data_IF_007952594342
#
_entry.id   IF_007952594342
#
_cell.length_a   1.000
_cell.length_b   1.000
_cell.length_c   1.000
_cell.angle_alpha   90.00
_cell.angle_beta   90.00
_cell.angle_gamma   90.00
#
_symmetry.space_group_name_H-M   'P 1'
#
loop_
_entity.id
_entity.type
_entity.pdbx_description
1 polymer ?
#
# COMPACT_ATOMS: atom_id res chain seq x y z
N UNK A 1 4.83 1.85 -21.24
CA UNK A 1 5.71 1.39 -20.28
C UNK A 1 4.72 0.63 -19.75
N UNK A 2 5.17 -1.04 -20.62
CA UNK A 2 4.42 -1.82 -19.63
C UNK A 2 5.60 -2.54 -18.57
N UNK A 3 4.87 -3.28 -17.30
CA UNK A 3 5.57 -3.79 -16.52
C UNK A 3 6.28 -5.37 -17.22
N UNK A 4 7.13 -5.81 -17.09
CA UNK A 4 7.94 -7.14 -17.42
C UNK A 4 7.05 -8.32 -17.25
N UNK A 5 7.27 -9.33 -18.81
CA UNK A 5 6.40 -10.46 -18.73
C UNK A 5 6.88 -10.99 -17.20
N UNK A 6 5.69 -11.50 -16.25
CA UNK A 6 5.97 -12.19 -15.54
C UNK A 6 6.01 -13.56 -15.62
N UNK A 7 7.31 -13.91 -15.43
CA UNK A 7 8.02 -15.08 -15.63
C UNK A 7 7.06 -16.72 -14.62
N UNK A 8 7.50 -17.84 -15.27
CA UNK A 8 6.54 -19.03 -14.54
C UNK A 8 7.16 -19.36 -13.01
N UNK A 9 8.11 -18.94 -13.16
CA UNK A 9 8.81 -19.09 -11.16
C UNK A 9 8.33 -17.72 -10.40
N UNK A 10 8.01 -16.98 -10.78
CA UNK A 10 7.50 -16.02 -10.11
C UNK A 10 5.79 -15.91 -10.01
N UNK A 11 5.40 -17.21 -10.26
CA UNK A 11 4.24 -17.18 -10.29
C UNK A 11 3.48 -17.60 -8.75
N UNK A 12 3.55 -16.88 -7.67
CA UNK A 12 3.63 -16.66 -6.28
C UNK A 12 2.03 -16.23 -6.12
N UNK A 13 1.98 -16.50 -4.75
CA UNK A 13 0.64 -16.03 -4.12
C UNK A 13 1.10 -15.01 -3.10
N UNK A 14 0.35 -14.23 -2.29
CA UNK A 14 0.13 -12.94 -1.80
C UNK A 14 1.39 -13.09 -0.43
N UNK A 15 1.09 -14.32 0.15
CA UNK A 15 2.27 -14.74 1.18
C UNK A 15 3.30 -15.15 0.81
N UNK A 16 3.26 -15.74 -0.39
CA UNK A 16 4.85 -16.68 -0.77
C UNK A 16 5.32 -14.81 -1.08
N UNK A 17 5.13 -13.99 -2.09
CA UNK A 17 5.68 -13.03 -2.56
C UNK A 17 6.30 -12.31 -1.16
N UNK A 18 5.51 -12.39 -0.42
CA UNK A 18 5.59 -11.17 0.77
C UNK A 18 7.13 -12.13 1.63
N UNK A 19 7.13 -13.32 1.77
CA UNK A 19 8.38 -14.00 2.24
C UNK A 19 9.66 -13.83 1.32
N UNK A 20 9.21 -13.26 0.54
CA UNK A 20 10.43 -13.01 -0.40
C UNK A 20 10.96 -11.27 -0.88
N UNK A 21 10.32 -10.55 0.03
CA UNK A 21 10.13 -8.94 -0.31
C UNK A 21 10.77 -8.36 1.05
N UNK A 22 12.25 -8.09 0.00
CA UNK A 22 13.22 -7.79 0.92
C UNK A 22 12.85 -6.41 1.17
N UNK A 23 11.82 -5.25 1.33
CA UNK A 23 11.30 -4.31 1.90
C UNK A 23 9.86 -4.33 2.01
N UNK A 24 8.78 -4.50 3.33
CA UNK A 24 7.57 -3.99 3.61
C UNK A 24 7.37 -2.90 3.54
N UNK A 25 6.16 -2.79 2.98
CA UNK A 25 5.50 -1.13 3.25
C UNK A 25 4.61 -1.37 4.36
N UNK A 26 4.70 -1.11 5.59
CA UNK A 26 3.56 -0.72 6.15
C UNK A 26 2.79 0.21 6.10
N UNK A 27 1.75 0.49 6.41
CA UNK A 27 0.44 1.40 6.46
C UNK A 27 -0.90 0.85 7.14
N UNK A 28 -1.65 1.64 7.87
CA UNK A 28 -2.43 1.30 8.79
C UNK A 28 -3.94 1.67 7.77
N UNK A 29 -5.02 0.73 7.47
CA UNK A 29 -5.98 1.04 6.54
C UNK A 29 -7.06 0.73 8.19
N UNK A 30 -7.80 1.92 7.33
CA UNK A 30 -9.05 1.82 8.70
C UNK A 30 -10.35 1.99 7.48
N UNK A 31 -11.50 1.15 7.93
CA UNK A 31 -13.23 1.72 7.48
C UNK A 31 -13.81 2.92 8.12
N UNK A 32 -14.17 4.03 7.15
CA UNK A 32 -14.47 5.12 7.29
C UNK A 32 -15.85 4.88 8.14
N UNK A 33 -16.31 5.90 8.77
CA UNK A 33 -17.33 5.52 9.65
C UNK A 33 -18.80 5.58 8.67
N UNK A 34 -19.01 5.93 7.53
CA UNK A 34 -19.42 5.56 6.43
C UNK A 34 -19.68 5.43 5.07
N UNK A 35 -20.32 4.18 4.66
CA UNK A 35 -20.08 3.28 3.70
C UNK A 35 -18.74 2.72 2.78
N UNK A 36 -18.32 1.64 3.59
CA UNK A 36 -17.66 0.60 3.32
C UNK A 36 -16.15 0.83 3.39
N UNK A 37 -16.14 2.58 2.58
CA UNK A 37 -14.52 2.98 2.36
C UNK A 37 -13.45 3.09 3.57
N UNK A 38 -12.29 2.72 2.59
CA UNK A 38 -11.05 2.47 3.43
C UNK A 38 -9.87 3.31 3.19
N UNK A 39 -9.77 4.01 4.09
CA UNK A 39 -8.79 5.62 4.82
C UNK A 39 -7.53 5.12 5.05
N UNK A 40 -6.67 5.57 4.82
CA UNK A 40 -5.21 5.37 5.21
C UNK A 40 -4.89 6.41 6.54
N UNK A 41 -4.78 5.77 7.66
CA UNK A 41 -4.03 6.57 9.05
C UNK A 41 -2.83 6.47 8.91
N UNK A 42 -2.39 7.80 9.38
CA UNK A 42 -1.06 8.25 10.08
C UNK A 42 -0.06 7.66 8.66
N UNK A 43 1.32 7.46 8.79
CA UNK A 43 2.27 7.26 7.45
C UNK A 43 2.67 6.04 6.90
N UNK A 44 2.74 6.18 5.64
CA UNK A 44 3.48 5.58 5.22
C UNK A 44 5.17 4.85 5.35
N UNK A 45 5.01 3.95 6.04
CA UNK A 45 6.77 3.60 6.19
C UNK A 45 7.08 1.86 5.37
N UNK A 46 8.82 2.15 5.44
CA UNK A 46 8.94 0.73 4.64
C UNK A 46 9.83 0.37 5.41
N UNK A 47 9.89 -0.76 5.99
CA UNK A 47 10.12 -2.19 6.42
C UNK A 47 11.64 -2.52 6.03
N UNK A 48 12.88 -2.60 6.13
CA UNK A 48 13.22 -3.19 5.65
C UNK A 48 13.60 -5.04 6.15
N UNK A 49 14.09 -6.25 5.46
CA UNK A 49 13.14 -7.03 5.75
C UNK A 49 14.51 -8.18 5.41
N UNK A 50 15.11 -8.85 6.23
CA UNK A 50 16.04 -10.20 6.18
C UNK A 50 15.84 -11.06 5.51
N UNK A 51 15.39 -11.40 4.79
CA UNK A 51 14.95 -13.04 4.29
C UNK A 51 15.55 -14.29 4.42
N UNK A 52 17.14 -14.24 4.46
CA UNK A 52 17.93 -15.33 5.14
C UNK A 52 16.84 -16.08 6.28
N UNK A 53 16.96 -15.80 7.32
CA UNK A 53 16.22 -16.64 8.51
C UNK A 53 15.37 -17.38 8.38
N UNK A 54 14.61 -16.53 7.49
CA UNK A 54 13.30 -17.09 6.71
C UNK A 54 13.35 -18.47 5.91
N UNK A 55 14.23 -17.98 5.32
CA UNK A 55 14.52 -19.44 4.10
C UNK A 55 14.92 -20.28 4.55
N UNK A 56 15.95 -20.09 5.61
CA UNK A 56 16.71 -21.57 5.97
C UNK A 56 15.43 -21.76 7.14
N UNK A 57 14.64 -21.49 7.68
CA UNK A 57 13.43 -22.14 8.20
C UNK A 57 12.18 -23.01 7.59
N UNK A 58 12.56 -22.62 6.11
CA UNK A 58 11.60 -23.73 5.36
C UNK A 58 12.48 -24.80 5.40
N UNK A 59 11.38 -25.77 4.86
CA UNK A 59 12.01 -27.34 5.04
C UNK A 59 11.88 -27.36 2.94
N UNK A 60 13.25 -27.84 3.05
CA UNK A 60 14.45 -27.57 1.43
C UNK A 60 13.55 -28.35 1.11
N UNK A 61 13.37 -29.69 1.49
CA UNK A 61 12.94 -31.26 1.19
C UNK A 61 11.67 -31.66 1.01
N UNK A 62 10.45 -30.71 0.58
CA UNK A 62 9.12 -31.13 0.19
C UNK A 62 9.27 -30.91 -1.29
N UNK A 63 8.17 -31.89 -1.59
CA UNK A 63 7.65 -32.47 -2.77
C UNK A 63 6.87 -31.22 -3.59
N UNK A 64 7.04 -30.69 -4.80
CA UNK A 64 6.50 -29.87 -5.35
C UNK A 64 5.17 -29.34 -5.03
N UNK A 65 3.89 -30.28 -4.87
CA UNK A 65 2.82 -30.15 -4.12
C UNK A 65 2.75 -29.55 -2.47
N UNK A 66 3.71 -30.27 -1.75
CA UNK A 66 4.13 -29.90 -0.32
C UNK A 66 3.58 -28.53 -0.14
N UNK A 67 2.85 -28.05 0.70
CA UNK A 67 2.43 -26.67 1.36
C UNK A 67 2.50 -26.76 3.14
N UNK A 68 2.84 -25.75 3.35
CA UNK A 68 2.99 -25.63 4.71
C UNK A 68 2.34 -24.54 5.50
N UNK A 69 1.65 -24.07 6.84
CA UNK A 69 0.81 -23.58 7.20
C UNK A 69 2.39 -22.09 8.00
N UNK A 70 1.60 -20.61 7.12
CA UNK A 70 2.91 -20.22 7.18
C UNK A 70 1.96 -18.99 8.37
N UNK A 71 2.80 -18.69 9.39
CA UNK A 71 1.74 -17.31 9.85
C UNK A 71 2.47 -15.85 9.78
N UNK A 72 2.64 -14.95 9.32
CA UNK A 72 3.58 -13.73 9.20
C UNK A 72 2.65 -12.68 10.67
N UNK A 73 3.78 -12.12 11.31
CA UNK A 73 3.17 -11.14 12.46
C UNK A 73 4.47 -9.94 12.46
N UNK A 74 4.23 -8.74 12.61
CA UNK A 74 5.22 -8.01 12.88
C UNK A 74 6.12 -7.84 13.90
N UNK A 75 5.17 -8.61 15.05
CA UNK A 75 6.27 -9.12 15.83
C UNK A 75 5.55 -10.36 16.58
N UNK A 76 6.74 -11.43 16.79
CA UNK A 76 6.26 -12.61 17.27
C UNK A 76 5.73 -12.62 18.61
N UNK A 77 5.68 -11.51 19.48
CA UNK A 77 5.23 -11.22 21.03
C UNK A 77 3.49 -11.62 20.25
N UNK A 78 3.04 -11.03 19.31
CA UNK A 78 1.97 -10.76 19.18
C UNK A 78 0.91 -11.54 18.95
N UNK A 79 -0.10 -11.61 19.48
CA UNK A 79 -1.47 -12.63 19.15
C UNK A 79 -1.79 -12.63 17.93
N UNK A 80 -2.14 -11.18 17.30
CA UNK A 80 -2.88 -11.34 15.97
C UNK A 80 -1.81 -11.53 14.78
N UNK A 81 -1.99 -12.15 13.68
CA UNK A 81 -1.65 -12.40 12.77
C UNK A 81 -1.63 -11.14 11.42
N UNK A 82 -1.13 -10.95 11.06
CA UNK A 82 -0.76 -10.17 9.67
C UNK A 82 -1.22 -10.99 8.50
N UNK A 83 -1.13 -12.07 8.03
CA UNK A 83 -1.31 -13.00 7.16
C UNK A 83 -1.33 -14.40 7.69
N UNK A 84 -2.21 -14.94 7.77
CA UNK A 84 -2.06 -16.62 7.44
C UNK A 84 -2.36 -17.47 6.27
N UNK A 85 -1.45 -18.27 5.49
CA UNK A 85 -1.96 -18.59 4.66
C UNK A 85 -1.04 -20.27 4.37
N UNK A 86 -1.32 -21.15 3.44
CA UNK A 86 -0.43 -22.17 3.50
C UNK A 86 0.64 -21.98 2.50
N UNK A 87 1.87 -22.21 2.41
CA UNK A 87 3.07 -21.66 1.59
C UNK A 87 3.67 -22.67 0.94
N UNK A 88 3.97 -22.76 -0.46
CA UNK A 88 4.27 -23.63 -1.42
C UNK A 88 6.06 -23.54 -0.83
N UNK A 89 7.30 -24.14 -0.43
CA UNK A 89 8.29 -23.76 0.12
C UNK A 89 9.13 -23.87 -1.49
N UNK A 90 8.79 -24.41 -2.43
CA UNK A 90 9.52 -25.08 -3.13
C UNK A 90 9.34 -23.99 -4.52
N UNK A 91 8.11 -23.41 -4.34
CA UNK A 91 7.87 -22.43 -5.33
C UNK A 91 8.64 -21.06 -5.22
N UNK A 92 8.76 -20.47 -3.37
CA UNK A 92 9.53 -19.49 -2.72
C UNK A 92 11.18 -19.82 -3.05
N UNK A 93 11.65 -20.79 -2.95
CA UNK A 93 13.11 -21.26 -3.77
C UNK A 93 13.36 -20.61 -4.67
N UNK A 94 12.68 -21.28 -5.74
CA UNK A 94 12.53 -21.52 -6.93
C UNK A 94 12.80 -19.80 -7.50
N UNK A 95 11.81 -19.14 -6.97
CA UNK A 95 11.70 -17.71 -7.16
C UNK A 95 12.63 -17.22 -6.37
N UNK A 96 13.48 -16.79 -5.67
CA UNK A 96 14.49 -16.18 -5.10
C UNK A 96 15.78 -16.65 -5.67
N UNK A 97 15.69 -17.82 -6.34
CA UNK A 97 17.18 -17.98 -7.16
C UNK A 97 16.95 -17.48 -8.18
N UNK A 98 15.53 -17.44 -9.02
CA UNK A 98 15.57 -16.66 -10.50
C UNK A 98 15.97 -15.12 -10.10
N UNK A 99 15.27 -14.36 -9.22
CA UNK A 99 15.66 -13.15 -8.61
C UNK A 99 16.73 -12.73 -8.05
N UNK A 100 17.66 -13.56 -7.90
CA UNK A 100 19.08 -13.42 -7.83
C UNK A 100 19.69 -13.46 -8.83
N UNK A 101 19.47 -14.66 -9.64
CA UNK A 101 20.33 -14.89 -10.97
C UNK A 101 20.29 -13.53 -12.42
N UNK A 102 18.88 -13.08 -11.96
CA UNK A 102 18.20 -11.96 -13.07
C UNK A 102 18.75 -10.43 -12.68
N UNK A 103 18.66 -10.22 -11.20
CA UNK A 103 19.35 -9.06 -10.67
C UNK A 103 20.25 -8.63 -9.68
N UNK A 104 20.77 -7.46 -9.77
CA UNK A 104 22.02 -7.25 -8.92
C UNK A 104 20.88 -6.60 -7.82
N UNK A 105 19.78 -6.00 -7.95
CA UNK A 105 19.19 -6.17 -6.76
C UNK A 105 18.65 -6.53 -5.60
N UNK A 106 18.88 -7.63 -5.80
CA UNK A 106 18.20 -8.46 -4.73
C UNK A 106 19.41 -9.70 -3.80
N UNK A 107 20.84 -8.66 -4.41
CA UNK A 107 21.92 -9.47 -4.17
C UNK A 107 22.08 -8.54 -2.90
N UNK A 108 21.70 -8.86 -1.86
CA UNK A 108 21.67 -8.09 -0.41
C UNK A 108 23.25 -8.56 0.05
N UNK A 109 24.21 -7.55 0.50
CA UNK A 109 25.19 -8.59 1.28
C UNK A 109 24.77 -9.51 2.54
N UNK A 110 24.53 -10.91 2.36
CA UNK A 110 24.37 -11.32 3.78
C UNK A 110 22.93 -12.73 2.79
N UNK A 111 22.40 -12.69 1.37
CA UNK A 111 22.10 -13.45 0.76
C UNK A 111 22.49 -14.40 0.63
N UNK A 112 22.83 -15.92 0.80
CA UNK A 112 23.32 -17.05 0.19
C UNK A 112 22.60 -17.98 0.16
N UNK A 113 22.50 -18.43 -1.46
CA UNK A 113 21.69 -19.66 -1.84
C UNK A 113 22.82 -21.31 -1.29
N UNK A 114 22.54 -22.18 -0.95
CA UNK A 114 23.17 -23.30 -1.58
C UNK A 114 22.64 -23.95 -2.84
N UNK A 115 23.60 -24.10 -3.76
CA UNK A 115 23.51 -24.30 -4.71
C UNK A 115 23.15 -25.64 -5.24
N UNK A 116 23.33 -26.64 -3.89
CA UNK A 116 23.21 -28.04 -3.66
C UNK A 116 21.22 -27.80 -3.47
N UNK A 117 20.67 -27.05 -3.12
CA UNK A 117 19.10 -27.30 -3.28
C UNK A 117 18.54 -27.64 -4.88
N UNK A 118 19.58 -26.84 -5.77
CA UNK A 118 18.72 -26.61 -6.79
C UNK A 118 19.25 -28.38 -7.71
N UNK A 119 20.31 -28.79 -7.06
CA UNK A 119 20.50 -30.10 -7.91
C UNK A 119 19.38 -31.08 -7.21
N UNK A 120 19.31 -31.03 -6.25
CA UNK A 120 18.05 -31.68 -5.76
C UNK A 120 16.71 -31.53 -6.25
N UNK A 121 16.15 -30.60 -6.55
CA UNK A 121 14.93 -29.81 -7.65
C UNK A 121 15.13 -30.15 -8.89
N UNK A 122 16.26 -30.28 -9.36
CA UNK A 122 16.39 -30.56 -10.74
C UNK A 122 16.69 -32.14 -11.08
N UNK A 123 16.89 -33.04 -10.13
CA UNK A 123 17.14 -34.51 -10.21
C UNK A 123 15.11 -34.99 -10.32
N UNK A 124 14.41 -34.09 -9.03
CA UNK A 124 12.82 -34.27 -9.05
C UNK A 124 12.26 -34.41 -10.66
N UNK A 125 12.54 -32.95 -11.21
CA UNK A 125 11.49 -32.55 -12.38
C UNK A 125 11.91 -33.23 -13.05
N UNK A 126 12.79 -34.04 -13.67
CA UNK A 126 13.67 -35.16 -14.16
C UNK A 126 12.25 -36.29 -14.15
N UNK A 127 12.06 -36.74 -12.99
CA UNK A 127 11.32 -38.07 -12.73
C UNK A 127 9.88 -38.02 -12.93
N UNK A 128 9.48 -36.89 -12.50
CA UNK A 128 8.05 -36.54 -12.76
C UNK A 128 7.53 -36.24 -14.25
N UNK A 129 8.56 -36.08 -14.84
CA UNK A 129 7.84 -35.83 -16.43
C UNK A 129 7.95 -37.70 -16.80
N UNK A 130 8.67 -38.12 -16.64
CA UNK A 130 8.33 -39.74 -17.06
C UNK A 130 6.99 -39.80 -16.38
N UNK A 131 6.34 -39.94 -15.41
CA UNK A 131 5.02 -40.49 -14.97
C UNK A 131 3.86 -40.09 -15.59
N UNK A 132 3.90 -38.39 -15.78
CA UNK A 132 2.59 -38.33 -16.56
C UNK A 132 2.05 -38.59 -17.64
N UNK A 133 3.32 -39.23 -18.15
CA UNK A 133 2.77 -39.67 -19.86
C UNK A 133 2.29 -41.33 -19.43
N UNK A 134 2.26 -41.82 -18.74
CA UNK A 134 1.53 -42.82 -18.12
C UNK A 134 0.26 -43.16 -18.05
N UNK A 135 -0.67 -42.49 -17.35
CA UNK A 135 -1.42 -42.38 -16.94
C UNK A 135 -3.08 -41.66 -17.45
N UNK A 136 -3.00 -41.58 -19.22
CA UNK A 136 -4.04 -41.66 -19.84
C UNK A 136 -4.39 -42.94 -20.31
N UNK A 137 -5.17 -43.31 -19.91
CA UNK A 137 -6.33 -44.38 -20.36
C UNK A 137 -6.86 -44.72 -19.69
N UNK A 138 -8.37 -44.43 -19.68
CA UNK A 138 -9.72 -45.27 -19.13
C UNK A 138 -10.13 -44.44 -17.63
N UNK A 139 -11.05 -44.15 -17.74
CA UNK A 139 -12.76 -44.76 -18.36
C UNK A 139 -14.04 -43.50 -18.36
N UNK A 140 -14.66 -44.31 -18.60
CA UNK A 140 -16.21 -42.80 -19.11
C UNK A 140 -17.04 -43.00 -17.79
N UNK A 141 -18.43 -42.46 -18.04
CA UNK A 141 -19.64 -42.07 -17.85
C UNK A 141 -20.58 -41.99 -16.43
N UNK A 142 -21.55 -41.28 -16.73
CA UNK A 142 -22.53 -40.94 -15.68
C UNK A 142 -22.95 -40.91 -14.22
N UNK A 143 -23.79 -40.45 -14.09
CA UNK A 143 -25.22 -40.10 -14.41
C UNK A 143 -25.63 -38.09 -13.23
N UNK A 144 -26.25 -36.99 -13.61
CA UNK A 144 -27.67 -36.88 -13.91
C UNK A 144 -28.42 -36.21 -12.50
N UNK A 145 -28.55 -35.13 -12.25
CA UNK A 145 -30.03 -34.65 -11.65
C UNK A 145 -29.95 -34.20 -10.36
N UNK A 146 -30.08 -33.76 -9.83
CA UNK A 146 -31.27 -32.29 -9.87
C UNK A 146 -31.40 -31.05 -9.02
N UNK A 147 -32.28 -30.06 -9.78
CA UNK A 147 -32.96 -28.83 -9.05
C UNK A 147 -32.60 -28.16 -7.87
N UNK A 148 -32.52 -26.57 -8.52
CA UNK A 148 -32.94 -25.75 -7.56
C UNK A 148 -33.04 -25.36 -6.20
N UNK A 149 -32.57 -24.39 -5.75
CA UNK A 149 -34.01 -22.91 -5.43
C UNK A 149 -32.92 -22.15 -4.38
N UNK A 150 -32.18 -21.29 -4.97
CA UNK A 150 -31.37 -19.95 -4.10
C UNK A 150 -32.26 -18.99 -4.12
N UNK A 151 -32.75 -19.39 -2.24
CA UNK A 151 -33.58 -18.11 -1.54
C UNK A 151 -32.35 -17.68 -0.82
N UNK A 152 -32.59 -16.38 -1.36
CA UNK A 152 -31.01 -15.17 -0.29
C UNK A 152 -32.53 -14.74 1.08
N UNK A 153 -31.13 -16.26 1.85
CA UNK A 153 -31.72 -15.25 3.96
C UNK A 153 -30.56 -14.67 3.81
N UNK A 154 -30.07 -13.61 3.70
CA UNK A 154 -29.21 -12.86 4.64
C UNK A 154 -29.64 -12.65 6.24
N UNK A 155 -28.99 -13.46 6.87
CA UNK A 155 -28.99 -13.17 8.68
C UNK A 155 -27.55 -13.10 9.12
N UNK A 156 -27.46 -11.74 9.42
CA UNK A 156 -26.59 -11.46 10.76
C UNK A 156 -26.33 -12.29 11.75
N UNK A 157 -24.98 -13.13 11.72
CA UNK A 157 -24.11 -13.96 12.78
C UNK A 157 -23.65 -13.32 13.62
N UNK A 158 -23.93 -12.49 14.61
CA UNK A 158 -23.11 -12.33 16.02
C UNK A 158 -22.29 -13.56 16.34
N UNK A 159 -20.53 -12.70 16.58
CA UNK A 159 -19.31 -13.51 16.38
C UNK A 159 -19.12 -14.30 17.78
N UNK A 160 -20.08 -14.72 18.26
CA UNK A 160 -19.78 -15.17 19.93
C UNK A 160 -20.41 -16.77 19.62
N UNK A 161 -20.59 -17.55 18.89
CA UNK A 161 -20.74 -19.30 18.74
C UNK A 161 -19.70 -19.85 18.30
N UNK A 162 -18.76 -20.72 18.78
CA UNK A 162 -17.81 -21.95 18.25
C UNK A 162 -18.80 -22.74 18.07
N UNK A 163 -19.13 -22.60 16.95
CA UNK A 163 -19.74 -23.77 16.10
C UNK A 163 -18.59 -25.16 15.79
N UNK A 164 -18.72 -25.89 16.52
CA UNK A 164 -18.11 -27.28 16.18
C UNK A 164 -18.61 -28.24 15.56
N UNK A 165 -18.64 -27.61 14.19
CA UNK A 165 -18.62 -28.42 12.74
C UNK A 165 -17.98 -29.06 12.73
N UNK A 166 -18.20 -30.08 12.15
CA UNK A 166 -16.84 -31.38 11.86
C UNK A 166 -16.65 -30.81 9.74
N UNK A 167 -15.95 -30.29 9.69
CA UNK A 167 -14.96 -30.24 8.21
C UNK A 167 -13.62 -31.53 8.22
N UNK A 168 -14.59 -32.41 8.22
CA UNK A 168 -13.96 -34.27 8.19
C UNK A 168 -14.22 -34.18 6.34
N UNK A 169 -13.30 -33.70 5.45
CA UNK A 169 -12.81 -34.38 3.99
C UNK A 169 -12.04 -33.84 3.71
N UNK A 170 -10.60 -34.05 4.64
CA UNK A 170 -9.31 -34.37 3.75
C UNK A 170 -9.00 -35.29 4.55
N UNK A 171 -8.93 -36.76 4.26
CA UNK A 171 -8.09 -37.94 4.38
C UNK A 171 -6.99 -38.20 3.73
N UNK A 172 -5.81 -37.19 4.39
CA UNK A 172 -4.12 -37.37 4.24
C UNK A 172 -3.50 -38.05 5.34
N UNK A 173 -3.61 -39.22 5.39
CA UNK A 173 -2.96 -39.69 5.70
C UNK A 173 -1.27 -39.64 6.25
N UNK A 174 -1.25 -38.86 7.02
CA UNK A 174 -0.04 -37.49 7.19
C UNK A 174 0.71 -38.77 8.27
N UNK A 175 1.90 -39.39 7.76
CA UNK A 175 2.39 -40.25 9.34
C UNK A 175 2.53 -39.09 10.46
N UNK A 176 2.28 -39.65 11.67
CA UNK A 176 2.23 -38.97 12.94
C UNK A 176 3.73 -38.79 13.57
N UNK A 177 4.83 -38.86 12.82
CA UNK A 177 5.89 -38.23 13.21
C UNK A 177 6.87 -37.12 12.46
N UNK A 178 5.67 -36.21 11.91
CA UNK A 178 6.28 -34.82 11.62
C UNK A 178 6.15 -33.67 12.27
N UNK A 179 6.92 -33.28 13.37
CA UNK A 179 6.65 -31.91 14.61
C UNK A 179 6.24 -30.84 13.89
N UNK A 180 6.77 -30.51 12.10
CA UNK A 180 6.38 -29.08 11.83
C UNK A 180 4.79 -28.86 11.06
N UNK A 181 4.31 -29.49 11.35
CA UNK A 181 2.51 -30.34 11.05
C UNK A 181 2.32 -29.77 12.00
N UNK A 182 1.50 -30.13 13.16
CA UNK A 182 0.75 -29.84 13.97
C UNK A 182 1.48 -28.12 14.70
N UNK A 183 3.04 -27.49 14.20
CA UNK A 183 2.62 -26.55 14.49
C UNK A 183 3.42 -25.37 13.64
N UNK A 184 2.08 -24.69 12.77
CA UNK A 184 2.41 -23.85 11.56
C UNK A 184 4.01 -22.96 11.70
N UNK A 185 4.81 -22.70 10.77
CA UNK A 185 5.84 -22.01 11.34
C UNK A 185 5.36 -20.31 11.13
N UNK A 186 6.26 -19.75 12.61
CA UNK A 186 5.52 -18.26 12.47
C UNK A 186 6.87 -17.22 12.19
N UNK A 187 6.74 -16.52 11.28
CA UNK A 187 7.76 -15.53 10.80
C UNK A 187 7.26 -14.09 11.22
N UNK A 188 8.39 -13.74 11.99
CA UNK A 188 8.62 -12.32 11.90
C UNK A 188 9.77 -11.24 11.26
N UNK A 189 10.01 -11.41 10.08
CA UNK A 189 11.54 -10.61 9.76
C UNK A 189 11.68 -9.27 9.15
N UNK A 190 10.77 -8.27 9.86
CA UNK A 190 11.27 -7.15 9.99
C UNK A 190 10.68 -6.26 11.45
N UNK A 191 11.01 -7.81 12.28
CA UNK A 191 11.22 -6.89 14.02
C UNK A 191 12.61 -6.73 14.33
N UNK A 192 12.31 -5.83 15.04
CA UNK A 192 14.09 -5.16 15.42
C UNK A 192 14.40 -4.06 13.97
N UNK A 193 14.01 -4.20 12.89
CA UNK A 193 14.53 -3.26 11.79
C UNK A 193 13.72 -1.75 12.36
N UNK A 194 14.66 -0.87 11.88
CA UNK A 194 14.07 0.22 11.59
C UNK A 194 13.03 0.94 10.55
N UNK A 195 12.04 1.57 10.79
CA UNK A 195 11.65 1.98 9.48
C UNK A 195 11.70 3.14 8.97
N UNK A 196 12.45 2.85 7.23
CA UNK A 196 12.98 3.78 6.74
C UNK A 196 12.02 4.71 5.48
N UNK A 197 11.83 5.96 5.69
CA UNK A 197 10.95 6.68 4.83
C UNK A 197 10.55 6.23 3.36
N UNK A 198 9.97 5.84 2.75
CA UNK A 198 9.53 5.29 1.26
C UNK A 198 10.52 6.30 0.49
N UNK A 199 10.96 7.98 0.52
CA UNK A 199 11.16 8.41 -0.12
C UNK A 199 12.99 8.36 -0.16
N UNK A 200 13.47 8.31 0.47
CA UNK A 200 14.95 7.96 0.70
C UNK A 200 14.80 6.41 0.52
N UNK A 201 14.79 5.42 0.33
CA UNK A 201 14.69 4.32 -0.41
C UNK A 201 14.83 4.12 -1.47
N UNK A 202 15.00 4.72 -2.73
CA UNK A 202 15.07 4.35 -3.74
C UNK A 202 14.20 3.17 -4.81
N UNK A 203 14.73 2.11 -4.34
CA UNK A 203 14.56 0.82 -4.45
C UNK A 203 13.16 -0.08 -3.59
N UNK A 204 13.05 1.33 -2.74
CA UNK A 204 11.62 0.81 -2.19
C UNK A 204 11.19 0.02 -2.71
N UNK A 205 10.14 0.41 -3.89
CA UNK A 205 8.72 -0.29 -4.58
C UNK A 205 9.78 -1.32 -5.50
N UNK A 206 10.74 -1.66 -6.30
CA UNK A 206 11.61 -2.76 -6.49
C UNK A 206 11.64 -3.89 -5.68
N UNK A 207 11.65 -3.57 -4.63
CA UNK A 207 12.09 -4.66 -3.64
C UNK A 207 10.71 -4.72 -2.76
N UNK A 208 9.87 -4.39 -2.84
CA UNK A 208 8.73 -4.81 -2.06
C UNK A 208 7.69 -5.42 -3.33
N UNK A 209 7.78 -5.16 -3.94
CA UNK A 209 6.95 -6.32 -5.45
C UNK A 209 7.73 -6.93 -6.07
N UNK A 210 8.28 -8.08 -6.25
CA UNK A 210 9.23 -8.57 -6.71
C UNK A 210 8.91 -9.53 -7.76
N UNK A 211 7.41 -9.64 -7.63
CA UNK A 211 6.50 -10.14 -8.98
C UNK A 211 6.07 -9.52 -10.03
N UNK A 212 5.98 -8.38 -9.57
CA UNK A 212 5.34 -7.10 -10.27
C UNK A 212 6.85 -6.51 -11.55
N UNK A 213 7.66 -6.48 -10.89
CA UNK A 213 8.91 -5.71 -11.17
C UNK A 213 10.16 -6.86 -11.82
N UNK A 214 9.73 -7.99 -11.16
CA UNK A 214 10.34 -9.28 -11.99
C UNK A 214 12.11 -9.50 -11.24
N UNK A 215 12.71 -8.23 -10.35
CA UNK A 215 13.62 -7.93 -9.85
C UNK A 215 14.47 -6.77 -10.72
N UNK A 216 13.11 -6.05 -11.71
CA UNK A 216 14.08 -5.28 -12.68
C UNK A 216 13.88 -4.03 -11.69
N UNK A 217 14.81 -2.90 -12.57
CA UNK A 217 14.48 -1.16 -11.96
C UNK A 217 13.84 -1.17 -13.23
N UNK A 218 12.67 0.29 -12.83
CA UNK A 218 12.35 1.04 -14.13
C UNK A 218 13.79 1.54 -14.78
N UNK A 219 14.05 1.66 -16.41
CA UNK A 219 15.36 2.14 -16.83
C UNK A 219 14.75 3.80 -16.15
N UNK A 220 16.22 4.31 -15.81
CA UNK A 220 16.61 5.55 -15.87
C UNK A 220 16.21 6.78 -16.52
N UNK A 221 16.45 8.01 -16.64
CA UNK A 221 16.17 9.06 -17.05
C UNK A 221 17.23 9.17 -18.16
N UNK A 222 18.39 9.00 -17.67
CA UNK A 222 19.23 8.63 -18.08
C UNK A 222 19.35 7.84 -19.89
N UNK A 223 18.64 6.88 -19.56
CA UNK A 223 18.58 5.72 -20.48
C UNK A 223 16.96 5.98 -21.42
N UNK A 224 16.53 6.88 -20.87
CA UNK A 224 15.04 7.17 -21.75
C UNK A 224 15.21 8.45 -22.92
N UNK A 225 14.48 8.35 -24.08
CA UNK A 225 14.19 9.59 -24.51
C UNK A 225 13.66 10.87 -24.24
N UNK A 226 13.06 10.43 -23.30
CA UNK A 226 11.81 11.64 -22.27
C UNK A 226 12.13 11.62 -20.79
N UNK A 227 12.77 12.87 -20.13
CA UNK A 227 13.11 12.20 -18.60
C UNK A 227 11.59 12.61 -18.74
N UNK A 228 11.25 11.39 -17.23
CA UNK A 228 9.81 10.99 -16.72
C UNK A 228 10.37 11.27 -15.25
N UNK A 229 9.35 12.21 -14.86
CA UNK A 229 9.28 12.18 -13.38
C UNK A 229 8.43 11.32 -12.65
N UNK A 230 8.95 10.85 -11.07
CA UNK A 230 8.25 9.85 -10.78
C UNK A 230 6.73 9.70 -10.78
N UNK A 231 6.16 10.91 -10.24
CA UNK A 231 5.00 11.67 -10.15
C UNK A 231 4.35 11.18 -11.34
N UNK A 232 4.73 11.22 -12.07
CA UNK A 232 4.13 11.13 -13.57
C UNK A 232 3.90 9.47 -14.48
N UNK A 233 4.43 9.05 -13.77
CA UNK A 233 4.96 7.39 -13.80
C UNK A 233 3.73 6.77 -12.82
N UNK A 234 3.52 7.38 -11.13
CA UNK A 234 2.69 6.68 -10.71
C UNK A 234 1.30 7.19 -11.20
N UNK A 235 1.07 8.66 -11.54
CA UNK A 235 -0.24 8.85 -12.78
C UNK A 235 -0.41 8.31 -13.73
N UNK A 236 0.32 7.76 -14.21
CA UNK A 236 -0.07 7.05 -15.41
C UNK A 236 -0.51 5.33 -15.18
N UNK A 237 0.00 4.64 -14.38
CA UNK A 237 -0.90 3.63 -13.57
C UNK A 237 -2.07 3.61 -12.86
N UNK A 238 -1.74 4.26 -11.82
CA UNK A 238 -3.51 4.71 -11.75
C UNK A 238 -4.42 4.80 -12.68
N UNK A 239 -4.45 5.93 -13.28
CA UNK A 239 -5.29 6.10 -14.57
C UNK A 239 -5.23 5.07 -15.79
N UNK A 240 -4.48 3.92 -15.84
CA UNK A 240 -4.58 3.11 -16.46
C UNK A 240 -4.85 2.08 -16.03
N UNK A 241 -5.13 2.03 -14.85
CA UNK A 241 -6.19 1.07 -13.97
C UNK A 241 -7.78 1.18 -14.10
N UNK A 242 -8.14 2.15 -14.31
CA UNK A 242 -9.91 2.81 -13.96
C UNK A 242 -10.00 2.97 -15.93
N UNK A 243 -10.85 2.01 -16.23
CA UNK A 243 -11.13 1.67 -17.94
C UNK A 243 -12.04 2.66 -17.98
N UNK A 244 -13.22 2.98 -16.94
CA UNK A 244 -14.49 3.92 -17.17
C UNK A 244 -14.34 5.48 -18.03
N UNK A 245 -15.20 5.25 -19.38
CA UNK A 245 -15.16 6.11 -20.40
C UNK A 245 -16.32 7.41 -18.97
N UNK A 246 -16.08 8.65 -18.78
CA UNK A 246 -17.09 9.71 -18.57
C UNK A 246 -18.41 10.24 -19.46
N UNK A 247 -19.35 9.62 -19.38
CA UNK A 247 -20.73 9.84 -19.92
C UNK A 247 -20.82 11.10 -19.67
N UNK A 248 -20.70 11.82 -18.77
CA UNK A 248 -21.33 13.19 -18.43
C UNK A 248 -20.11 13.68 -16.97
N UNK A 249 -19.53 14.84 -17.82
CA UNK A 249 -18.32 15.82 -17.26
C UNK A 249 -18.81 16.26 -15.58
N UNK A 250 -20.10 16.83 -15.49
CA UNK A 250 -20.65 17.66 -14.58
C UNK A 250 -20.77 16.34 -13.23
N UNK A 251 -21.91 15.35 -13.89
CA UNK A 251 -21.86 14.28 -12.89
C UNK A 251 -20.60 13.39 -12.53
N UNK A 252 -19.47 13.60 -13.00
CA UNK A 252 -18.17 12.91 -12.85
C UNK A 252 -17.39 14.16 -11.92
N UNK A 253 -17.76 15.76 -12.27
CA UNK A 253 -17.11 16.30 -11.55
C UNK A 253 -17.50 16.45 -9.94
N UNK A 254 -18.48 16.44 -10.05
CA UNK A 254 -19.29 16.06 -8.72
C UNK A 254 -19.43 14.94 -7.83
N UNK A 255 -19.70 13.94 -8.45
CA UNK A 255 -18.87 12.44 -7.77
C UNK A 255 -17.40 12.58 -7.79
N UNK A 256 -16.35 12.67 -8.11
CA UNK A 256 -15.37 13.20 -7.61
C UNK A 256 -15.38 14.17 -6.98
N UNK A 257 -15.72 15.33 -6.87
CA UNK A 257 -15.59 16.36 -5.68
C UNK A 257 -16.24 15.66 -4.38
N UNK A 258 -17.80 14.92 -4.76
CA UNK A 258 -18.21 14.37 -3.26
C UNK A 258 -17.17 13.01 -2.61
N UNK A 259 -16.40 12.36 -3.63
CA UNK A 259 -15.96 11.26 -3.54
C UNK A 259 -14.77 11.70 -2.74
N UNK A 260 -13.66 12.28 -3.25
CA UNK A 260 -12.61 13.24 -2.29
C UNK A 260 -12.96 14.07 -1.25
N UNK A 261 -13.95 15.10 -1.39
CA UNK A 261 -14.32 15.80 -0.16
C UNK A 261 -15.17 14.92 0.96
N UNK A 262 -15.20 13.46 0.78
CA UNK A 262 -16.38 12.53 1.47
C UNK A 262 -15.20 12.69 3.07
N UNK A 263 -14.30 12.42 3.16
CA UNK A 263 -14.17 12.36 4.04
C UNK A 263 -13.18 13.54 5.02
N UNK A 264 -13.45 14.47 4.13
CA UNK A 264 -13.10 15.93 5.05
C UNK A 264 -14.64 16.67 5.43
N UNK A 265 -15.82 15.81 4.92
CA UNK A 265 -16.63 16.61 5.92
C UNK A 265 -17.17 16.66 7.10
N UNK A 266 -17.26 17.57 8.02
CA UNK A 266 -17.61 17.84 9.05
C UNK A 266 -16.04 18.63 9.97
N UNK A 267 -15.54 18.56 9.04
CA UNK A 267 -14.13 19.27 9.37
C UNK A 267 -13.73 20.13 9.85
N UNK A 268 -14.80 21.37 9.11
CA UNK A 268 -15.03 22.63 9.50
C UNK A 268 -15.65 23.04 10.78
N UNK A 269 -16.82 22.07 11.43
CA UNK A 269 -16.74 22.39 12.92
C UNK A 269 -16.07 21.95 13.83
N UNK A 270 -15.47 20.66 13.53
CA UNK A 270 -14.08 20.26 14.69
C UNK A 270 -12.80 21.17 14.59
N UNK A 271 -12.74 21.73 13.53
CA UNK A 271 -11.73 22.87 13.26
C UNK A 271 -12.31 24.22 14.35
N UNK A 272 -13.53 24.75 13.69
CA UNK A 272 -13.87 25.47 14.75
C UNK A 272 -14.00 25.52 15.98
N UNK A 273 -14.44 24.55 16.55
CA UNK A 273 -14.09 23.76 18.19
C UNK A 273 -12.79 24.03 18.37
N UNK A 274 -12.13 23.83 17.85
CA UNK A 274 -10.39 23.66 18.42
C UNK A 274 -10.10 24.96 18.47
N UNK A 275 -10.46 26.37 16.81
CA UNK A 275 -10.31 27.43 17.21
C UNK A 275 -10.82 28.12 18.45
N UNK A 276 -12.20 27.92 18.78
CA UNK A 276 -12.91 28.60 20.16
C UNK A 276 -11.63 27.83 21.20
N UNK A 277 -11.68 26.78 21.32
CA UNK A 277 -10.46 26.16 22.81
C UNK A 277 -9.14 26.74 22.43
N UNK A 278 -8.53 27.24 21.65
CA UNK A 278 -7.09 27.45 21.12
C UNK A 278 -7.52 29.23 21.67
N UNK A 279 -8.14 29.65 21.42
CA UNK A 279 -9.10 31.05 21.99
C UNK A 279 -8.99 31.26 23.40
N UNK A 280 -9.64 30.12 23.67
CA UNK A 280 -10.04 30.48 25.68
C UNK A 280 -9.20 29.90 26.49
N UNK A 281 -8.08 29.26 25.88
CA UNK A 281 -6.89 29.25 26.49
C UNK A 281 -5.99 30.74 26.53
N UNK A 282 -4.97 30.77 27.47
CA UNK A 282 -4.34 31.95 27.44
C UNK A 282 -3.08 31.73 27.04
N UNK A 283 -2.63 30.81 25.84
CA UNK A 283 -1.81 30.75 24.88
C UNK A 283 -1.28 31.33 24.10
N UNK A 284 0.30 31.33 24.18
CA UNK A 284 0.89 32.70 22.78
C UNK A 284 0.63 31.83 21.36
N UNK A 285 0.58 32.67 20.57
CA UNK A 285 -0.14 32.40 19.49
C UNK A 285 0.31 31.42 18.99
N UNK A 286 1.76 31.45 18.73
CA UNK A 286 2.35 29.64 18.69
C UNK A 286 1.75 28.82 18.71
N UNK A 287 1.34 28.55 20.10
CA UNK A 287 0.84 27.26 20.73
C UNK A 287 -0.62 27.04 20.33
N UNK A 288 -0.87 28.26 20.12
CA UNK A 288 -2.77 28.27 19.86
C UNK A 288 -2.40 27.37 18.21
N UNK A 289 -1.38 28.01 17.18
CA UNK A 289 -1.69 27.65 15.96
C UNK A 289 -1.51 25.42 16.04
N UNK A 290 -0.39 25.53 17.26
CA UNK A 290 0.12 24.00 16.85
C UNK A 290 -0.77 23.44 17.53
N UNK A 291 -1.88 24.00 18.31
CA UNK A 291 -2.71 22.86 18.80
C UNK A 291 -4.19 22.90 17.87
N UNK A 292 -4.40 24.04 16.94
CA UNK A 292 -5.00 23.59 16.17
C UNK A 292 -4.56 22.58 14.92
N UNK A 293 -3.16 22.71 14.61
CA UNK A 293 -2.51 21.89 13.81
C UNK A 293 -2.28 20.36 14.29
N UNK A 294 -1.98 19.93 15.33
CA UNK A 294 -2.35 19.29 16.31
C UNK A 294 -3.38 17.98 16.29
N UNK A 295 -4.60 18.90 16.37
CA UNK A 295 -6.12 18.40 16.05
C UNK A 295 -6.87 18.49 14.76
N UNK A 296 -6.55 18.87 14.16
CA UNK A 296 -6.71 18.95 12.46
C UNK A 296 -5.60 17.78 11.90
N UNK A 297 -4.53 17.08 11.88
CA UNK A 297 -3.24 16.15 11.56
C UNK A 297 -3.81 14.54 12.26
N UNK A 298 -4.19 15.03 13.71
CA UNK A 298 -5.18 13.84 14.62
C UNK A 298 -6.89 13.15 14.15
N UNK A 299 -7.33 14.30 13.17
CA UNK A 299 -8.87 14.21 12.79
C UNK A 299 -9.09 14.18 11.50
N UNK A 300 -8.08 14.46 10.95
CA UNK A 300 -8.39 14.36 8.86
C UNK A 300 -7.78 12.82 8.55
N UNK A 301 -9.22 12.31 8.36
CA UNK A 301 -8.97 11.08 7.83
C UNK A 301 -8.79 11.51 6.30
N UNK A 302 -7.88 10.55 5.63
CA UNK A 302 -7.90 10.96 3.94
C UNK A 302 -7.84 9.61 3.62
N UNK A 303 -9.20 9.90 2.07
CA UNK A 303 -8.93 8.40 1.45
C UNK A 303 -8.07 7.98 0.98
N UNK A 304 -8.04 7.13 0.48
CA UNK A 304 -6.59 6.42 -0.37
C UNK A 304 -6.50 7.23 -1.78
N UNK A 305 -7.29 7.60 -2.39
CA UNK A 305 -7.35 8.14 -3.93
C UNK A 305 -6.69 9.94 -3.64
N UNK A 306 -7.10 10.65 -2.17
CA UNK A 306 -7.38 11.49 -2.08
C UNK A 306 -5.75 11.68 -1.51
N UNK A 307 -5.10 10.80 -0.89
CA UNK A 307 -3.97 10.76 -0.39
C UNK A 307 -2.82 10.64 -1.43
N UNK A 308 -3.18 9.81 -2.28
CA UNK A 308 -2.55 9.59 -2.93
C UNK A 308 -2.52 11.41 -4.17
N UNK A 309 -3.08 11.57 -4.65
CA UNK A 309 -3.30 13.06 -4.72
C UNK A 309 -2.29 14.24 -4.42
N UNK A 310 -2.22 13.89 -2.62
CA UNK A 310 -1.41 14.92 -1.68
C UNK A 310 0.05 14.71 -2.17
N UNK A 311 -0.13 12.77 -1.87
CA UNK A 311 1.39 12.84 -1.78
C UNK A 311 2.49 12.79 -3.38
N UNK A 312 1.16 12.77 -3.98
CA UNK A 312 1.43 12.90 -5.54
C UNK A 312 1.99 14.82 -5.99
N UNK A 313 1.52 15.23 -5.19
CA UNK A 313 1.41 17.18 -4.89
C UNK A 313 0.37 16.72 -6.79
N UNK A 314 -0.44 16.03 -6.87
CA UNK A 314 -1.32 16.73 -8.13
C UNK A 314 -2.62 17.62 -7.59
N UNK A 315 -2.13 18.94 -8.46
CA UNK A 315 -3.18 19.47 -8.42
C UNK A 315 -4.74 19.07 -8.60
N UNK A 316 -5.10 18.87 -7.11
CA UNK A 316 -6.65 19.17 -7.14
C UNK A 316 -7.77 19.47 -8.28
N UNK A 317 -7.37 20.86 -8.13
CA UNK A 317 -7.39 21.64 -9.13
C UNK A 317 -6.64 22.12 -10.44
N UNK A 318 -7.02 21.96 -11.82
CA UNK A 318 -6.65 23.09 -12.23
C UNK A 318 -7.86 23.53 -12.69
N UNK A 319 -7.68 25.28 -12.87
CA UNK A 319 -8.37 25.78 -13.09
C UNK A 319 -7.61 26.89 -14.69
N UNK A 320 -8.51 27.01 -15.34
CA UNK A 320 -7.95 28.40 -16.70
C UNK A 320 -7.99 29.20 -16.27
N UNK A 321 -8.65 29.74 -15.05
CA UNK A 321 -9.43 31.37 -14.51
C UNK A 321 -8.70 31.34 -13.27
N UNK A 322 -7.71 32.31 -13.25
CA UNK A 322 -6.98 32.70 -11.76
C UNK A 322 -8.32 33.23 -10.68
N UNK A 323 -7.91 32.53 -9.46
CA UNK A 323 -9.02 32.81 -8.07
C UNK A 323 -8.27 34.18 -7.53
N UNK A 324 -8.93 35.55 -7.57
CA UNK A 324 -8.04 36.04 -6.88
C UNK A 324 -9.30 36.65 -5.44
N UNK A 325 -8.83 36.40 -4.48
CA UNK A 325 -9.26 37.20 -3.09
C UNK A 325 -9.57 38.44 -3.37
N UNK A 326 -10.90 38.91 -2.70
CA UNK A 326 -11.71 39.92 -2.81
C UNK A 326 -12.12 40.36 -1.58
N UNK A 327 -11.65 40.98 -0.91
CA UNK A 327 -12.18 41.53 0.61
C UNK A 327 -12.93 43.13 0.56
N UNK A 328 -14.08 42.10 0.64
CA UNK A 328 -15.37 43.22 0.51
C UNK A 328 -16.10 44.00 1.76
N UNK A 329 -14.69 44.13 2.97
CA UNK A 329 -14.90 44.50 4.31
C UNK A 329 -14.76 46.17 3.99
N UNK A 330 -15.17 46.77 4.60
CA UNK A 330 -15.34 48.20 4.84
C UNK A 330 -13.09 48.51 5.03
N UNK A 331 -13.19 49.75 3.48
CA UNK A 331 -11.67 49.67 3.56
C UNK A 331 -11.11 50.37 4.76
N UNK A 332 -11.18 50.41 6.42
CA UNK A 332 -10.68 50.66 7.54
C UNK A 332 -10.68 49.26 8.03
N UNK A 333 -11.10 48.44 7.65
CA UNK A 333 -10.81 46.88 8.28
C UNK A 333 -10.79 46.27 7.35
N UNK A 334 -9.86 46.19 6.00
CA UNK A 334 -9.84 45.39 5.53
C UNK A 334 -8.35 45.54 5.99
N UNK A 335 -7.95 44.16 5.97
CA UNK A 335 -6.35 43.82 5.82
C UNK A 335 -5.56 43.79 4.94
N UNK A 336 -3.82 44.12 5.42
CA UNK A 336 -2.80 45.00 4.35
C UNK A 336 -1.85 44.06 4.31
N UNK A 337 -0.85 43.64 3.99
CA UNK A 337 -0.02 43.47 3.44
C UNK A 337 1.51 44.50 4.03
N UNK A 338 1.94 44.68 4.89
CA UNK A 338 2.93 45.84 4.63
C UNK A 338 4.19 45.40 4.08
N UNK A 339 4.32 46.54 3.21
CA UNK A 339 5.91 46.76 2.18
C UNK A 339 6.98 45.42 3.13
N UNK A 340 7.98 45.01 2.46
CA UNK A 340 9.16 44.46 3.24
C UNK A 340 9.69 45.74 4.34
N UNK A 341 10.44 45.38 5.02
CA UNK A 341 11.54 46.60 6.62
C UNK A 341 12.44 47.51 5.32
N UNK A 342 13.20 46.69 4.50
CA UNK A 342 13.82 47.67 3.07
C UNK A 342 13.46 48.51 2.69
N UNK A 343 12.29 48.35 1.80
CA UNK A 343 11.04 49.59 1.16
C UNK A 343 10.83 50.45 2.68
N UNK A 344 10.35 50.24 3.67
CA UNK A 344 9.52 50.62 4.83
C UNK A 344 11.06 51.76 5.42
N UNK A 345 11.88 51.48 5.16
CA UNK A 345 13.72 52.11 5.86
C UNK A 345 13.79 53.63 4.22
N UNK A 346 13.32 53.01 3.49
CA UNK A 346 13.71 54.46 2.12
C UNK A 346 12.07 55.21 2.26
N UNK A 347 11.46 55.06 2.80
CA UNK A 347 10.21 55.86 2.82
C UNK A 347 10.79 57.08 3.56
N UNK A 348 10.28 58.18 3.28
CA UNK A 348 9.96 59.56 3.77
C UNK A 348 9.46 59.46 5.13
N UNK A 349 10.01 60.34 6.42
CA UNK A 349 9.37 59.76 7.84
C UNK A 349 7.88 60.61 7.94
N UNK A 350 7.15 60.91 7.01
CA UNK A 350 6.05 60.94 7.07
C UNK A 350 4.98 60.80 5.75
N UNK A 351 5.87 59.65 5.36
CA UNK A 351 5.22 58.90 3.87
C UNK A 351 4.01 57.74 4.88
N UNK A 352 2.69 57.68 4.41
CA UNK A 352 1.56 56.82 5.04
C UNK A 352 1.59 55.87 4.07
N UNK A 353 2.08 55.55 2.70
CA UNK A 353 2.35 54.47 1.85
C UNK A 353 2.85 53.07 2.51
N UNK A 354 2.82 52.96 3.61
CA UNK A 354 3.05 51.54 4.21
C UNK A 354 2.44 50.30 3.66
N UNK A 355 1.67 50.09 2.83
CA UNK A 355 0.87 49.35 2.25
C UNK A 355 1.57 48.75 0.96
N UNK A 356 1.78 47.45 0.60
CA UNK A 356 2.46 46.61 -0.45
C UNK A 356 1.24 46.66 -1.77
N UNK A 357 1.61 46.83 -2.76
CA UNK A 357 0.83 46.87 -4.14
C UNK A 357 0.03 45.94 -4.26
N UNK A 358 -1.07 45.83 -4.28
CA UNK A 358 -2.05 44.79 -4.78
C UNK A 358 -3.68 45.70 -5.86
N UNK A 359 -3.37 44.74 -7.06
CA UNK A 359 -4.33 44.96 -8.02
C UNK A 359 -5.77 45.38 -7.87
N UNK A 360 -5.93 45.26 -6.61
CA UNK A 360 -7.75 45.38 -6.08
C UNK A 360 -8.04 46.34 -5.68
N UNK A 361 -7.58 47.44 -4.95
CA UNK A 361 -7.46 48.54 -4.22
C UNK A 361 -8.46 49.24 -5.02
N UNK A 362 -8.65 49.87 -6.23
CA UNK A 362 -9.50 50.15 -7.24
C UNK A 362 -10.89 49.57 -7.09
N UNK A 363 -11.28 48.81 -6.81
CA UNK A 363 -12.65 48.43 -6.42
C UNK A 363 -13.51 48.50 -4.63
#
# INVERSE_FOLDING_TARGET
MGFPQRPKELNLYPLEERLLSLRIPFMQIRQLPRDGQLSVKGNVVNVPVEVQPTINSLPHTLEKSGTISVKLKKKLEFKKCDFSENVRPFAVICALHYLMRTSDLNKSPGLEINEDWITEIAQINEEETQNEKNSTEQEDNQDQNDSEDDSDHFSEVDENETHVGNTDTLLDHIPDNNPLCDTGLTFAPGEGQRPISLYSDPDAEYLSFPTIFCGQRRPDNKERSVSVHYTDIVKWELRSMDRRFVLDAFACAVYIDSYISKSQKGMSALLDQAAKEARQGNLDLKHQVRHIGNYFSNSVETSAQEATYLTLQMPLTKATRQVVFINTSPQHKRTFLLKQSSALEKLGPDSTEIESDNDIKRY
#
